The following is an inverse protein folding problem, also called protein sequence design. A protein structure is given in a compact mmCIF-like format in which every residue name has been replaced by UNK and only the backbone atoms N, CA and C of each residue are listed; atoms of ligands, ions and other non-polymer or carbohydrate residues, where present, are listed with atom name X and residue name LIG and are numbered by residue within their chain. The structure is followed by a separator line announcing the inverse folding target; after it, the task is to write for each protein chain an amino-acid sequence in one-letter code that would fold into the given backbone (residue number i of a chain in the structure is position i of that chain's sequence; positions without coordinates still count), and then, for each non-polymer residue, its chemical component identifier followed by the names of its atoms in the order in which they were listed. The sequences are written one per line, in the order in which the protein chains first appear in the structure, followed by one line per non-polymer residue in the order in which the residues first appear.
data_IF_918783079683
#
_entry.id   IF_918783079683
#
_cell.length_a   1.000
_cell.length_b   1.000
_cell.length_c   1.000
_cell.angle_alpha   90.00
_cell.angle_beta   90.00
_cell.angle_gamma   90.00
#
_symmetry.space_group_name_H-M   'P 1'
#
loop_
_entity.id
_entity.type
_entity.pdbx_description
1 polymer ?
#
# COMPACT_ATOMS: atom_id res chain seq x y z
N UNK A 1 22.04 -60.60 7.09
CA UNK A 1 22.07 -60.44 8.49
C UNK A 1 23.08 -60.38 9.71
N UNK A 2 24.35 -60.75 9.26
CA UNK A 2 25.47 -60.29 10.29
C UNK A 2 26.24 -59.06 10.39
N UNK A 3 25.78 -58.61 8.80
CA UNK A 3 26.61 -57.20 8.49
C UNK A 3 25.69 -56.14 9.60
N UNK A 4 24.47 -56.42 10.00
CA UNK A 4 23.83 -55.01 9.91
C UNK A 4 23.55 -55.00 11.37
N UNK A 5 23.59 -56.03 12.25
CA UNK A 5 24.16 -56.27 13.43
C UNK A 5 25.16 -56.11 14.22
N UNK A 6 26.20 -56.14 13.67
CA UNK A 6 27.54 -55.48 13.57
C UNK A 6 27.55 -53.86 13.61
N UNK A 7 26.73 -53.49 12.60
CA UNK A 7 26.69 -51.96 12.32
C UNK A 7 26.08 -51.11 13.52
N UNK A 8 24.92 -51.88 14.01
CA UNK A 8 23.78 -51.50 15.46
C UNK A 8 25.00 -51.16 16.40
N UNK A 9 25.38 -52.13 16.53
CA UNK A 9 26.22 -52.10 17.60
C UNK A 9 26.89 -51.05 17.78
N UNK A 10 28.00 -50.98 16.34
CA UNK A 10 28.98 -49.77 16.70
C UNK A 10 28.25 -48.78 16.87
N UNK A 11 27.31 -48.12 16.35
CA UNK A 11 26.23 -46.80 16.41
C UNK A 11 25.83 -46.78 17.69
N UNK A 12 25.28 -48.01 18.93
CA UNK A 12 25.17 -48.12 19.85
C UNK A 12 26.40 -47.43 21.00
N UNK A 13 27.75 -48.03 20.79
CA UNK A 13 28.38 -48.30 21.78
C UNK A 13 29.17 -46.40 21.65
N UNK A 14 29.12 -46.12 20.23
CA UNK A 14 29.70 -44.83 19.95
C UNK A 14 28.75 -43.65 20.44
N UNK A 15 27.27 -43.90 20.59
CA UNK A 15 26.15 -43.31 21.24
C UNK A 15 26.43 -43.00 22.60
N UNK A 16 26.54 -44.11 23.37
CA UNK A 16 26.84 -44.56 24.77
C UNK A 16 28.15 -43.46 25.33
N UNK A 17 28.92 -43.50 24.52
CA UNK A 17 30.73 -42.92 24.63
C UNK A 17 30.56 -41.58 24.11
N UNK A 18 29.72 -40.70 23.31
CA UNK A 18 29.76 -39.69 23.14
C UNK A 18 28.41 -39.15 24.29
N UNK A 19 27.39 -39.83 25.14
CA UNK A 19 27.07 -39.19 26.07
C UNK A 19 27.83 -39.12 27.22
N UNK A 20 28.46 -40.33 27.43
CA UNK A 20 29.50 -39.99 28.50
C UNK A 20 30.61 -39.78 29.02
N UNK A 21 31.19 -38.69 27.50
CA UNK A 21 31.79 -37.68 27.80
C UNK A 21 31.11 -36.14 27.98
N UNK A 22 30.00 -36.53 27.09
CA UNK A 22 29.19 -34.83 27.71
C UNK A 22 29.02 -34.87 28.80
N UNK A 23 28.51 -36.01 29.76
CA UNK A 23 27.97 -36.05 31.15
C UNK A 23 29.30 -35.73 31.88
N UNK A 24 31.01 -36.04 31.33
CA UNK A 24 31.93 -36.01 32.23
C UNK A 24 32.22 -34.56 32.06
N UNK A 25 32.07 -33.28 31.03
CA UNK A 25 32.81 -32.56 30.63
C UNK A 25 31.61 -31.02 31.01
N UNK A 26 30.47 -31.37 31.48
CA UNK A 26 29.36 -30.95 31.81
C UNK A 26 29.49 -30.66 33.76
N UNK A 27 30.95 -30.73 34.36
CA UNK A 27 31.16 -30.30 35.90
C UNK A 27 30.90 -29.05 35.51
N UNK A 28 30.36 -28.51 36.55
CA UNK A 28 30.46 -26.84 37.24
C UNK A 28 31.66 -26.92 37.86
N UNK A 29 32.76 -26.21 37.77
CA UNK A 29 33.85 -25.76 38.88
C UNK A 29 33.14 -25.02 40.19
N UNK A 30 33.39 -25.09 41.04
CA UNK A 30 32.97 -24.30 42.35
C UNK A 30 32.55 -22.69 42.12
N UNK A 31 31.46 -22.00 42.31
CA UNK A 31 31.73 -20.68 42.34
C UNK A 31 32.14 -19.76 42.48
N UNK A 32 33.71 -18.91 41.41
CA UNK A 32 34.14 -17.77 41.66
C UNK A 32 33.41 -16.78 41.24
N UNK A 33 32.92 -16.07 42.52
CA UNK A 33 32.00 -15.09 42.73
C UNK A 33 32.62 -13.66 42.22
N UNK A 34 32.66 -13.39 41.04
CA UNK A 34 33.21 -12.42 40.13
C UNK A 34 31.90 -11.12 40.61
N UNK A 35 31.74 -10.23 41.17
CA UNK A 35 31.00 -9.37 41.49
C UNK A 35 31.05 -8.05 39.77
N UNK A 36 30.74 -8.53 39.05
CA UNK A 36 30.30 -7.61 37.18
C UNK A 36 29.27 -7.67 37.71
N UNK A 37 28.28 -6.29 37.58
CA UNK A 37 27.18 -5.99 37.40
C UNK A 37 26.20 -6.08 36.77
N UNK A 38 25.23 -7.00 36.32
CA UNK A 38 24.72 -7.38 35.78
C UNK A 38 24.72 -6.72 34.28
N UNK A 39 25.04 -6.96 33.22
CA UNK A 39 24.42 -5.95 32.43
C UNK A 39 22.86 -5.75 32.10
N UNK A 40 22.64 -4.82 32.45
CA UNK A 40 21.13 -4.63 32.37
C UNK A 40 20.27 -4.77 31.30
N UNK A 41 19.96 -5.32 31.23
CA UNK A 41 19.10 -5.88 29.90
C UNK A 41 18.15 -4.76 30.10
N UNK A 42 19.01 -3.88 28.74
CA UNK A 42 18.03 -2.83 28.24
C UNK A 42 17.04 -3.11 27.45
N UNK A 43 15.36 -3.59 28.49
CA UNK A 43 14.54 -3.91 26.88
C UNK A 43 14.50 -2.37 25.56
N UNK A 44 14.95 -3.34 24.79
CA UNK A 44 14.81 -2.68 23.54
C UNK A 44 13.35 -3.02 23.21
N UNK A 45 12.70 -1.97 23.34
CA UNK A 45 11.60 -1.77 22.65
C UNK A 45 11.57 -1.91 21.20
N UNK A 46 11.78 -2.89 20.35
CA UNK A 46 12.28 -2.81 19.02
C UNK A 46 10.76 -3.45 18.36
N UNK A 47 10.08 -2.06 18.00
CA UNK A 47 8.51 -2.31 17.23
C UNK A 47 9.03 -2.26 15.70
N UNK A 48 8.57 -3.65 15.28
CA UNK A 48 8.66 -3.44 13.51
C UNK A 48 6.95 -2.82 13.55
N UNK A 49 7.55 -1.74 13.11
CA UNK A 49 7.18 -0.56 12.41
C UNK A 49 6.78 -0.75 10.85
N UNK A 50 5.76 -1.15 10.13
CA UNK A 50 5.20 -0.78 8.77
C UNK A 50 3.87 -0.31 8.45
N UNK A 51 4.07 0.42 7.60
CA UNK A 51 2.78 1.17 7.09
C UNK A 51 1.82 0.10 6.09
N UNK A 52 1.32 -0.71 6.64
CA UNK A 52 0.41 -1.56 5.88
C UNK A 52 -0.94 -0.76 5.42
N UNK A 53 -2.28 -1.00 4.70
CA UNK A 53 -2.93 -0.49 4.33
C UNK A 53 -4.06 -0.89 5.84
N UNK A 54 -4.00 -2.71 6.03
CA UNK A 54 -4.70 -2.72 7.32
C UNK A 54 -4.32 -1.65 8.35
N UNK A 55 -3.10 -1.00 8.57
CA UNK A 55 -2.81 0.05 9.78
C UNK A 55 -3.85 1.39 9.54
N UNK A 56 -3.56 1.72 8.40
CA UNK A 56 -4.25 2.75 7.33
C UNK A 56 -6.21 2.51 7.61
N UNK A 57 -6.70 1.49 7.31
CA UNK A 57 -7.92 1.21 7.37
C UNK A 57 -8.33 0.81 9.27
N UNK A 58 -7.50 0.76 10.04
CA UNK A 58 -7.97 0.67 11.31
C UNK A 58 -7.73 2.14 11.59
N UNK A 59 -6.63 3.11 11.22
CA UNK A 59 -6.93 4.37 11.59
C UNK A 59 -8.21 5.32 11.45
N UNK A 60 -8.23 5.07 10.03
CA UNK A 60 -9.41 5.49 9.23
C UNK A 60 -10.83 5.11 10.38
N UNK A 61 -10.93 3.92 11.17
CA UNK A 61 -12.32 3.19 11.79
C UNK A 61 -12.40 3.88 13.32
N UNK A 62 -10.63 4.04 13.90
CA UNK A 62 -10.67 5.09 14.94
C UNK A 62 -11.23 6.48 15.59
N UNK A 63 -10.40 7.08 13.59
CA UNK A 63 -10.86 8.82 14.01
C UNK A 63 -12.25 8.92 12.94
N UNK A 64 -12.95 8.03 12.29
CA UNK A 64 -13.98 8.45 11.63
C UNK A 64 -13.55 9.32 10.35
N UNK A 65 -12.64 9.31 9.82
CA UNK A 65 -12.17 10.37 8.86
C UNK A 65 -11.09 9.90 7.96
N UNK A 66 -10.87 10.24 6.64
CA UNK A 66 -10.04 9.90 6.02
C UNK A 66 -8.98 9.79 6.27
N UNK A 67 -8.00 8.93 5.72
CA UNK A 67 -6.52 9.33 5.67
C UNK A 67 -5.78 10.25 5.44
N UNK A 68 -6.40 11.15 4.07
CA UNK A 68 -5.85 12.28 3.55
C UNK A 68 -6.27 13.96 4.57
N UNK A 69 -7.06 13.71 5.38
CA UNK A 69 -7.39 14.48 6.72
C UNK A 69 -6.47 14.87 8.18
N UNK A 70 -5.55 13.35 8.29
CA UNK A 70 -4.73 13.43 8.95
C UNK A 70 -3.92 14.70 9.49
N UNK A 71 -4.32 15.09 10.63
CA UNK A 71 -3.44 16.35 10.74
C UNK A 71 -2.43 15.84 12.31
N UNK A 72 -1.32 16.06 11.36
CA UNK A 72 -0.19 15.74 12.10
C UNK A 72 0.50 16.93 13.72
N UNK A 73 -0.38 17.82 13.53
CA UNK A 73 -0.10 18.80 14.57
C UNK A 73 -1.03 18.17 15.92
N UNK A 74 -2.16 17.68 15.73
CA UNK A 74 -2.95 16.88 16.51
C UNK A 74 -1.73 15.43 17.36
N UNK A 75 -1.87 15.20 18.55
CA UNK A 75 -1.26 14.19 19.16
C UNK A 75 -2.06 13.06 19.46
N UNK A 76 -3.53 13.09 19.37
CA UNK A 76 -4.71 11.75 18.75
C UNK A 76 -4.15 11.27 18.22
N UNK A 77 -4.03 11.76 16.91
CA UNK A 77 -4.19 11.72 15.73
C UNK A 77 -2.79 10.55 15.32
N UNK A 78 -1.37 11.35 15.55
CA UNK A 78 -0.67 10.44 15.60
C UNK A 78 -0.17 9.47 16.59
N UNK A 79 -0.71 9.68 17.80
CA UNK A 79 -0.83 8.66 18.90
C UNK A 79 -1.90 7.32 18.50
N UNK A 80 -2.61 7.75 17.69
CA UNK A 80 -3.67 6.45 16.93
C UNK A 80 -2.59 6.31 15.77
N UNK A 81 -1.58 6.96 14.95
CA UNK A 81 -1.32 6.12 14.00
C UNK A 81 -0.11 5.11 14.17
N UNK A 82 0.76 5.48 15.76
CA UNK A 82 1.47 4.57 16.17
C UNK A 82 0.98 3.33 16.76
N UNK A 83 -0.40 3.49 17.01
CA UNK A 83 -0.88 2.52 17.73
C UNK A 83 -1.60 1.66 16.78
N UNK A 84 -2.19 1.77 15.60
CA UNK A 84 -2.31 1.13 14.79
C UNK A 84 -1.43 0.15 14.07
N UNK A 85 -0.16 0.84 13.56
CA UNK A 85 1.22 0.42 12.83
C UNK A 85 1.45 -0.06 13.99
N UNK A 86 1.68 -0.23 14.99
CA UNK A 86 2.62 -1.39 16.46
C UNK A 86 1.61 -2.83 16.53
N UNK A 87 -0.16 -2.36 16.34
CA UNK A 87 -1.16 -3.61 16.94
C UNK A 87 -0.87 -4.84 15.38
N UNK A 88 -1.25 -3.83 14.42
CA UNK A 88 -0.86 -4.56 12.70
C UNK A 88 0.49 -5.54 12.74
N UNK A 89 1.51 -4.98 13.11
CA UNK A 89 2.58 -5.52 12.58
C UNK A 89 3.04 -6.44 13.70
N UNK A 90 2.75 -6.33 14.95
CA UNK A 90 3.33 -7.28 15.45
C UNK A 90 2.11 -8.10 16.04
N UNK A 91 2.65 -9.82 15.46
CA UNK A 91 1.72 -10.70 15.86
C UNK A 91 1.88 -11.39 17.61
N UNK A 92 0.60 -11.14 17.82
CA UNK A 92 0.30 -12.01 19.31
C UNK A 92 0.41 -10.92 20.83
N UNK A 93 0.25 -9.31 20.09
CA UNK A 93 0.35 -7.99 21.37
C UNK A 93 -0.59 -7.43 21.27
N UNK A 94 -2.36 -7.94 21.37
CA UNK A 94 -3.41 -7.11 21.27
C UNK A 94 -2.99 -6.17 22.44
N UNK A 95 -3.48 -5.08 22.59
CA UNK A 95 -4.01 -4.14 23.77
C UNK A 95 -4.91 -2.74 22.99
N UNK A 96 -5.67 -2.50 24.07
CA UNK A 96 -6.40 -1.07 23.72
C UNK A 96 -5.49 0.27 23.66
N UNK A 97 -6.20 0.80 22.60
CA UNK A 97 -6.02 2.31 22.43
C UNK A 97 -4.99 3.03 23.64
N UNK A 98 -6.55 2.93 24.88
CA UNK A 98 -5.65 3.45 26.01
C UNK A 98 -4.66 2.95 26.62
N UNK A 99 -4.85 1.51 26.99
CA UNK A 99 -3.43 1.05 27.72
C UNK A 99 -2.05 1.48 26.69
N UNK A 100 -2.21 1.37 25.16
CA UNK A 100 -0.98 2.19 24.66
C UNK A 100 -0.78 3.93 24.96
N UNK A 101 -1.75 4.34 25.27
CA UNK A 101 -1.59 6.13 25.16
C UNK A 101 -0.52 6.22 26.45
N UNK A 102 -0.62 4.91 27.38
CA UNK A 102 -0.36 5.15 28.68
C UNK A 102 1.78 4.61 28.51
N UNK A 103 1.55 3.76 27.51
CA UNK A 103 3.04 3.78 26.96
C UNK A 103 3.75 4.81 26.63
N UNK A 104 2.92 5.61 25.23
CA UNK A 104 3.12 6.78 24.33
C UNK A 104 3.47 7.86 25.36
N UNK A 105 2.80 8.06 26.61
CA UNK A 105 3.34 8.65 27.70
C UNK A 105 5.11 9.02 28.35
N UNK A 106 5.46 7.61 27.69
CA UNK A 106 7.22 7.16 27.88
C UNK A 106 7.70 8.03 26.34
N UNK A 107 8.70 9.75 26.53
CA UNK A 107 8.91 9.99 25.04
C UNK A 107 9.84 9.41 24.48
N UNK A 108 10.65 8.48 25.15
CA UNK A 108 11.92 7.79 24.09
C UNK A 108 10.99 6.93 23.77
N UNK A 109 10.54 5.95 24.31
CA UNK A 109 9.46 5.07 23.09
C UNK A 109 8.98 5.95 21.97
N UNK A 110 7.98 6.50 22.54
CA UNK A 110 7.68 7.55 21.70
C UNK A 110 8.26 8.01 20.09
N UNK A 111 9.57 8.46 20.90
CA UNK A 111 10.50 9.51 19.65
C UNK A 111 11.55 8.20 19.16
N UNK A 112 11.40 6.45 19.11
CA UNK A 112 12.15 5.81 18.57
C UNK A 112 10.73 4.89 17.43
N UNK A 113 9.41 5.30 18.27
CA UNK A 113 8.68 4.92 17.43
C UNK A 113 8.32 5.69 16.09
N UNK A 114 8.54 7.39 15.98
CA UNK A 114 8.09 8.07 15.65
C UNK A 114 9.51 8.12 14.35
N UNK A 115 10.54 8.22 14.95
CA UNK A 115 11.91 8.12 13.92
C UNK A 115 12.22 6.75 13.14
N UNK A 116 11.64 5.29 14.23
CA UNK A 116 11.25 4.23 12.89
C UNK A 116 10.30 4.82 11.72
N UNK A 117 9.28 4.93 11.92
CA UNK A 117 8.34 5.56 11.02
C UNK A 117 8.81 6.78 10.14
N UNK A 118 9.28 7.49 10.45
CA UNK A 118 10.21 8.74 9.77
C UNK A 118 11.00 7.79 8.79
N UNK A 119 11.67 6.62 9.24
CA UNK A 119 13.15 6.43 8.36
C UNK A 119 11.99 5.45 7.29
N UNK A 120 10.91 5.01 7.58
CA UNK A 120 10.22 4.17 6.64
C UNK A 120 9.54 4.76 5.35
N UNK A 121 8.87 5.67 6.08
CA UNK A 121 7.75 6.73 5.15
C UNK A 121 9.31 7.15 3.88
N UNK A 122 10.38 7.81 4.52
CA UNK A 122 11.61 8.05 3.86
C UNK A 122 11.78 7.08 2.87
N UNK A 123 11.84 5.94 3.29
CA UNK A 123 12.26 5.51 2.13
C UNK A 123 10.79 5.13 0.96
N UNK A 124 9.81 4.89 1.66
CA UNK A 124 8.43 4.93 0.20
C UNK A 124 8.24 6.09 -0.28
N UNK A 125 8.58 7.34 0.46
CA UNK A 125 8.62 8.48 -0.64
C UNK A 125 9.57 8.00 -1.76
N UNK A 126 10.54 7.72 -2.27
CA UNK A 126 11.65 7.33 -3.05
C UNK A 126 10.83 6.70 -4.02
N UNK A 127 9.07 5.73 -3.97
CA UNK A 127 8.95 5.07 -4.92
C UNK A 127 7.68 6.01 -5.41
N UNK A 128 7.36 6.67 -4.58
CA UNK A 128 5.92 7.77 -4.93
C UNK A 128 6.25 8.22 -5.91
N UNK A 129 5.47 8.02 -7.22
CA UNK A 129 4.96 8.87 -8.49
C UNK A 129 5.20 10.83 -8.30
N UNK A 130 5.86 11.11 -8.68
CA UNK A 130 5.58 12.38 -8.55
C UNK A 130 4.45 12.98 -9.30
N UNK A 131 3.50 13.18 -8.85
CA UNK A 131 2.20 13.79 -9.56
C UNK A 131 2.69 14.59 -10.52
N UNK A 132 2.40 14.82 -11.95
CA UNK A 132 2.13 16.22 -12.15
C UNK A 132 1.31 16.96 -11.95
N UNK A 133 1.18 18.23 -11.56
CA UNK A 133 0.03 18.74 -10.52
C UNK A 133 -1.08 19.30 -11.63
N UNK A 134 -1.16 18.86 -13.31
CA UNK A 134 -2.31 19.21 -13.76
C UNK A 134 -3.12 18.00 -13.82
N UNK A 135 -2.84 16.87 -12.94
CA UNK A 135 -4.04 16.26 -12.89
C UNK A 135 -4.87 16.23 -11.65
N UNK A 136 -4.64 17.27 -11.21
CA UNK A 136 -5.30 17.84 -9.82
C UNK A 136 -6.75 18.97 -10.41
N UNK A 137 -6.75 18.86 -11.55
CA UNK A 137 -7.80 20.19 -11.99
C UNK A 137 -9.08 19.44 -12.29
N UNK A 138 -10.07 19.79 -11.01
CA UNK A 138 -11.52 19.10 -10.97
C UNK A 138 -11.83 18.29 -10.64
N UNK A 139 -11.92 17.66 -9.50
CA UNK A 139 -12.91 16.83 -8.96
C UNK A 139 -13.29 17.41 -7.18
N UNK A 140 -14.17 18.00 -7.17
CA UNK A 140 -15.42 18.25 -5.66
C UNK A 140 -15.10 17.38 -5.30
N UNK A 141 -14.71 15.81 -5.05
CA UNK A 141 -14.70 14.55 -4.65
C UNK A 141 -14.60 15.04 -2.99
N UNK A 142 -15.25 14.16 -2.38
CA UNK A 142 -15.22 14.29 -0.71
C UNK A 142 -14.49 13.04 -0.88
N UNK A 143 -13.05 13.27 0.33
CA UNK A 143 -12.13 11.84 0.36
C UNK A 143 -12.49 10.93 0.49
N UNK A 144 -12.71 9.77 -0.46
CA UNK A 144 -12.90 8.67 -0.13
C UNK A 144 -11.64 8.06 0.53
N UNK A 145 -12.74 7.17 1.90
CA UNK A 145 -11.90 6.37 2.50
C UNK A 145 -11.00 5.25 2.02
N UNK A 146 -10.26 5.13 2.47
CA UNK A 146 -8.97 4.87 2.23
C UNK A 146 -9.74 2.68 1.73
N UNK A 147 -10.65 2.52 3.35
CA UNK A 147 -11.15 1.30 3.23
C UNK A 147 -11.90 0.90 2.58
N UNK A 148 -12.87 1.96 1.86
CA UNK A 148 -13.94 1.66 0.86
C UNK A 148 -13.31 0.98 -0.57
N UNK A 149 -12.12 1.70 -1.07
CA UNK A 149 -11.34 1.98 -2.83
C UNK A 149 -10.66 0.59 -2.15
N UNK A 150 -10.09 -0.12 -0.75
CA UNK A 150 -9.40 -1.10 -1.14
C UNK A 150 -10.72 -2.40 -1.08
N UNK A 151 -11.65 -2.04 -0.37
CA UNK A 151 -12.50 -3.50 -0.58
C UNK A 151 -13.34 -3.52 -1.94
N UNK A 152 -13.29 -2.22 -2.91
CA UNK A 152 -13.60 -2.50 -3.92
C UNK A 152 -12.80 -3.43 -4.44
N UNK A 153 -11.33 -3.03 -4.75
CA UNK A 153 -10.59 -3.72 -5.20
C UNK A 153 -10.28 -5.01 -4.98
N UNK A 154 -11.08 -5.82 -3.91
CA UNK A 154 -10.80 -6.99 -3.14
C UNK A 154 -12.28 -8.13 -3.72
N UNK A 155 -13.28 -7.12 -4.10
CA UNK A 155 -14.59 -7.32 -4.14
C UNK A 155 -14.14 -7.64 -6.08
N UNK A 156 -12.82 -6.81 -6.61
CA UNK A 156 -12.45 -6.73 -8.21
C UNK A 156 -12.02 -8.17 -8.39
N UNK A 157 -11.58 -9.00 -7.58
CA UNK A 157 -10.57 -10.02 -7.29
C UNK A 157 -8.78 -9.87 -7.02
N UNK A 158 -8.56 -8.52 -6.16
CA UNK A 158 -7.05 -8.51 -5.38
C UNK A 158 -7.89 -9.15 -4.09
N UNK A 159 -5.96 -9.92 -3.79
CA UNK A 159 -6.23 -11.18 -2.71
C UNK A 159 -6.09 -10.07 -1.44
N UNK A 160 -7.32 -10.61 -0.40
CA UNK A 160 -7.53 -10.03 0.39
C UNK A 160 -6.36 -10.14 1.85
N UNK A 161 -5.60 -10.95 1.50
CA UNK A 161 -4.17 -10.81 2.65
C UNK A 161 -3.21 -10.27 2.09
N UNK A 162 -2.86 -10.49 0.95
CA UNK A 162 -2.09 -9.00 -0.07
C UNK A 162 -2.28 -7.97 0.27
N UNK A 163 -3.84 -7.53 0.03
CA UNK A 163 -4.27 -5.91 0.25
C UNK A 163 -3.89 -5.54 1.32
N UNK A 164 -4.40 -6.43 2.60
CA UNK A 164 -4.50 -5.76 4.12
C UNK A 164 -2.97 -5.75 4.62
N UNK A 165 -2.34 -7.00 4.25
CA UNK A 165 -0.97 -7.13 5.05
C UNK A 165 0.18 -7.10 4.65
N UNK A 166 0.27 -6.90 3.07
CA UNK A 166 1.76 -6.65 2.53
C UNK A 166 2.03 -5.60 2.11
N UNK A 167 0.29 -4.94 1.17
CA UNK A 167 0.53 -3.89 0.41
C UNK A 167 0.58 -2.55 0.87
N UNK A 168 1.83 -1.85 0.57
CA UNK A 168 1.98 -0.48 0.73
C UNK A 168 1.06 0.68 0.22
N UNK A 169 1.01 1.92 0.48
CA UNK A 169 0.58 2.85 0.35
C UNK A 169 0.54 3.54 -0.83
N UNK A 170 1.86 3.32 -1.29
CA UNK A 170 2.51 3.85 -2.89
C UNK A 170 2.33 2.94 -3.61
N UNK A 171 1.44 1.62 -3.58
CA UNK A 171 1.09 0.57 -4.64
C UNK A 171 -0.20 0.77 -5.14
N UNK A 172 -1.02 1.56 -4.19
CA UNK A 172 -2.86 2.01 -4.02
C UNK A 172 -3.00 2.65 -5.97
N UNK A 173 -2.07 3.43 -5.95
CA UNK A 173 -2.39 4.11 -7.48
C UNK A 173 -2.31 3.31 -8.90
N UNK A 174 -1.15 2.43 -8.87
CA UNK A 174 -0.91 1.13 -9.67
C UNK A 174 -2.03 0.18 -10.29
N UNK A 175 -2.79 0.06 -8.67
CA UNK A 175 -4.10 -0.96 -8.78
C UNK A 175 -5.21 -0.43 -9.04
N UNK A 176 -5.09 0.87 -9.15
CA UNK A 176 -6.55 1.82 -9.11
C UNK A 176 -6.49 2.41 -10.50
N UNK A 177 -5.08 2.91 -11.41
CA UNK A 177 -4.97 2.91 -12.83
C UNK A 177 -5.27 1.49 -13.50
N UNK A 178 -4.87 0.38 -13.20
CA UNK A 178 -5.59 -0.86 -13.77
C UNK A 178 -6.45 -1.34 -13.57
N UNK A 179 -7.39 -1.05 -12.51
CA UNK A 179 -8.66 -1.46 -12.20
C UNK A 179 -9.69 -0.65 -13.45
N UNK A 180 -9.17 0.65 -13.42
CA UNK A 180 -9.92 2.03 -14.44
C UNK A 180 -9.36 1.42 -15.47
N UNK A 181 -8.53 1.21 -16.24
CA UNK A 181 -8.02 0.58 -17.52
C UNK A 181 -9.05 -0.51 -17.89
N UNK A 182 -9.33 -1.74 -17.02
CA UNK A 182 -9.81 -2.67 -17.55
C UNK A 182 -11.45 -2.70 -17.18
N UNK A 183 -12.29 -1.15 -16.55
CA UNK A 183 -13.29 -1.12 -16.78
C UNK A 183 -13.60 -0.08 -17.62
N UNK A 184 -12.88 0.94 -18.10
CA UNK A 184 -12.91 1.25 -19.61
C UNK A 184 -13.09 0.80 -20.30
N UNK A 185 -12.32 -0.64 -20.74
CA UNK A 185 -12.43 -1.56 -21.72
C UNK A 185 -13.76 -2.47 -21.90
N UNK A 186 -13.93 -2.89 -20.41
CA UNK A 186 -15.87 -3.71 -20.46
C UNK A 186 -16.47 -2.57 -20.66
N UNK A 187 -16.69 -1.12 -20.14
CA UNK A 187 -17.99 -0.23 -20.71
C UNK A 187 -17.73 -0.34 -22.37
N UNK A 188 -16.31 -0.02 -22.98
CA UNK A 188 -16.58 0.07 -24.23
C UNK A 188 -16.83 -1.21 -25.32
N UNK A 189 -16.46 -2.19 -24.68
CA UNK A 189 -16.75 -3.88 -25.33
C UNK A 189 -18.40 -4.05 -24.72
N UNK A 190 -19.10 -3.35 -23.75
CA UNK A 190 -20.48 -3.79 -23.40
C UNK A 190 -21.05 -2.64 -24.41
N UNK A 191 -20.65 -1.31 -24.87
CA UNK A 191 -21.40 -0.47 -25.87
C UNK A 191 -20.96 -1.03 -26.92
N UNK A 192 -19.80 -1.70 -27.85
CA UNK A 192 -19.74 -2.24 -28.64
C UNK A 192 -21.37 -3.50 -28.87
N UNK A 193 -21.12 -4.34 -27.85
CA UNK A 193 -21.69 -5.82 -28.11
C UNK A 193 -23.25 -4.88 -28.26
N UNK A 194 -23.72 -3.68 -27.39
CA UNK A 194 -24.85 -2.94 -27.42
C UNK A 194 -25.37 -2.37 -28.84
N UNK A 195 -23.98 -2.30 -29.33
CA UNK A 195 -24.31 -1.73 -30.93
C UNK A 195 -24.92 -2.70 -31.44
N UNK A 196 -24.05 -3.96 -31.34
CA UNK A 196 -23.99 -5.03 -32.37
C UNK A 196 -25.47 -5.56 -32.16
N UNK A 197 -26.45 -5.53 -31.33
CA UNK A 197 -27.54 -6.28 -30.84
C UNK A 197 -28.56 -5.23 -31.73
N UNK A 198 -28.64 -4.07 -31.58
CA UNK A 198 -29.43 -3.12 -31.88
C UNK A 198 -29.66 -2.76 -33.33
N UNK A 199 -28.06 -3.29 -34.38
CA UNK A 199 -27.79 -3.01 -35.57
C UNK A 199 -29.07 -3.09 -36.39
N UNK A 200 -29.74 -5.07 -36.15
CA UNK A 200 -30.82 -5.70 -37.20
C UNK A 200 -31.99 -4.65 -36.99
N UNK A 201 -32.37 -3.26 -36.18
CA UNK A 201 -33.10 -2.47 -36.07
C UNK A 201 -32.81 -1.20 -36.12
N UNK A 202 -31.42 -0.64 -36.26
CA UNK A 202 -30.86 0.79 -36.96
C UNK A 202 -30.69 0.78 -38.15
N UNK A 203 -31.52 1.98 -38.99
CA UNK A 203 -30.24 2.66 -39.81
C UNK A 203 -28.74 2.43 -39.93
N UNK A 204 -28.17 1.92 -39.88
CA UNK A 204 -26.55 2.84 -39.42
C UNK A 204 -26.28 3.81 -40.48
N UNK A 205 -26.60 4.23 -41.27
CA UNK A 205 -26.43 5.42 -42.00
C UNK A 205 -26.60 6.44 -41.23
N UNK A 206 -27.27 6.37 -39.97
CA UNK A 206 -27.43 7.73 -39.60
C UNK A 206 -26.55 7.61 -37.84
N UNK A 207 -25.96 6.59 -37.93
CA UNK A 207 -24.96 6.26 -36.40
C UNK A 207 -23.34 6.83 -37.39
N UNK A 208 -23.24 8.16 -37.68
CA UNK A 208 -21.79 8.82 -38.08
C UNK A 208 -20.63 8.13 -37.12
N UNK A 209 -20.13 8.05 -36.35
CA UNK A 209 -19.36 7.56 -34.92
C UNK A 209 -19.55 5.74 -34.86
N UNK A 210 -20.66 5.32 -35.38
CA UNK A 210 -20.77 4.01 -35.26
C UNK A 210 -21.02 4.11 -33.74
N UNK A 211 -20.53 3.20 -33.01
CA UNK A 211 -21.10 2.82 -31.28
C UNK A 211 -20.59 3.82 -30.32
N UNK A 212 -19.73 4.70 -31.15
CA UNK A 212 -20.09 5.87 -30.09
C UNK A 212 -20.84 7.02 -30.12
N UNK A 213 -21.77 7.05 -31.02
CA UNK A 213 -22.54 8.07 -30.81
C UNK A 213 -24.40 7.19 -30.09
N UNK A 214 -23.95 5.74 -29.85
CA UNK A 214 -25.02 5.18 -28.86
C UNK A 214 -24.72 6.33 -27.34
N UNK A 215 -23.87 5.96 -26.85
CA UNK A 215 -23.30 6.57 -25.41
C UNK A 215 -21.90 7.18 -25.33
N UNK A 216 -21.97 8.61 -25.16
CA UNK A 216 -20.73 9.25 -25.00
C UNK A 216 -20.16 8.74 -23.59
N UNK A 217 -18.81 8.22 -22.95
CA UNK A 217 -18.18 8.08 -21.96
C UNK A 217 -17.94 9.38 -21.28
N UNK A 218 -17.40 10.06 -20.41
CA UNK A 218 -17.08 10.63 -19.64
C UNK A 218 -15.40 11.06 -19.80
N UNK A 219 -15.00 10.21 -19.98
CA UNK A 219 -13.10 10.27 -20.51
C UNK A 219 -13.30 10.90 -21.90
N UNK A 220 -14.14 10.46 -23.07
CA UNK A 220 -14.30 10.62 -24.32
C UNK A 220 -14.23 12.17 -24.28
N UNK A 221 -15.14 12.67 -23.50
CA UNK A 221 -15.52 14.11 -23.54
C UNK A 221 -14.36 15.05 -23.11
N UNK A 222 -13.84 14.54 -22.37
CA UNK A 222 -12.51 15.24 -21.50
C UNK A 222 -11.61 15.08 -22.77
N UNK A 223 -11.08 13.95 -23.41
CA UNK A 223 -10.10 13.97 -23.70
C UNK A 223 -10.69 14.89 -25.67
N UNK A 224 -11.77 14.67 -26.00
CA UNK A 224 -12.68 15.63 -27.07
C UNK A 224 -12.34 17.62 -26.92
N UNK A 225 -12.32 17.74 -25.23
CA UNK A 225 -12.09 18.79 -24.85
C UNK A 225 -10.81 19.40 -25.03
N UNK A 226 -10.05 18.46 -24.60
CA UNK A 226 -8.41 18.78 -24.34
C UNK A 226 -7.95 18.80 -26.34
N UNK A 227 -8.07 18.02 -27.08
CA UNK A 227 -7.78 18.17 -28.39
C UNK A 227 -8.66 19.58 -28.64
N UNK A 228 -9.84 19.46 -28.41
CA UNK A 228 -10.12 20.58 -29.12
C UNK A 228 -9.52 22.47 -28.54
N UNK A 229 -9.16 22.55 -27.23
CA UNK A 229 -7.83 23.20 -26.67
C UNK A 229 -6.69 23.41 -27.52
N UNK A 230 -5.94 22.28 -27.58
CA UNK A 230 -4.79 22.08 -28.72
C UNK A 230 -5.04 22.68 -30.20
N UNK A 231 -6.16 21.96 -30.48
CA UNK A 231 -6.68 22.60 -31.60
C UNK A 231 -6.75 24.12 -31.75
N UNK A 232 -7.44 24.67 -30.93
CA UNK A 232 -7.22 26.13 -30.39
C UNK A 232 -6.32 26.76 -31.06
N UNK A 233 -5.20 26.50 -29.79
CA UNK A 233 -4.13 26.84 -29.70
C UNK A 233 -3.20 26.73 -31.16
N UNK A 234 -2.98 25.63 -31.78
CA UNK A 234 -2.42 25.74 -32.87
C UNK A 234 -2.79 26.41 -33.81
N UNK A 235 -4.09 27.27 -33.84
CA UNK A 235 -5.01 27.95 -34.80
C UNK A 235 -4.50 29.03 -34.60
N UNK A 236 -4.11 29.41 -33.24
CA UNK A 236 -4.24 31.10 -32.51
C UNK A 236 -2.65 31.37 -32.95
N UNK A 237 -1.61 30.23 -32.92
CA UNK A 237 -0.49 30.50 -33.35
C UNK A 237 0.02 30.51 -35.16
N UNK A 238 -1.28 30.11 -35.92
CA UNK A 238 -0.95 30.36 -37.38
C UNK A 238 -1.74 31.44 -37.57
N UNK A 239 -2.97 31.85 -36.78
CA UNK A 239 -3.37 33.11 -37.03
C UNK A 239 -2.30 34.38 -36.61
N UNK A 240 -1.83 34.07 -35.59
CA UNK A 240 -0.51 34.85 -34.95
C UNK A 240 0.03 35.42 -36.38
N UNK A 241 0.72 33.97 -36.93
CA UNK A 241 1.74 34.03 -38.03
C UNK A 241 0.96 34.70 -39.29
N UNK A 242 -0.50 34.45 -39.31
CA UNK A 242 -0.78 35.11 -40.92
C UNK A 242 -1.03 36.41 -40.40
N UNK A 243 -1.51 37.10 -39.34
CA UNK A 243 -1.32 38.23 -39.18
C UNK A 243 -0.08 39.54 -38.92
N UNK A 244 0.84 38.94 -38.24
CA UNK A 244 2.55 39.53 -38.63
C UNK A 244 2.71 39.51 -39.75
N UNK A 245 2.57 38.52 -40.82
CA UNK A 245 3.40 38.30 -42.46
C UNK A 245 1.87 39.18 -43.20
N UNK A 246 1.03 39.65 -42.92
CA UNK A 246 0.09 39.80 -43.74
C UNK A 246 0.29 41.38 -43.58
N UNK A 247 0.82 42.28 -42.72
CA UNK A 247 0.98 43.66 -42.62
C UNK A 247 1.92 43.91 -43.38
N UNK A 248 3.06 43.27 -44.06
CA UNK A 248 3.91 43.63 -44.86
C UNK A 248 3.92 43.60 -46.12
N UNK A 249 2.55 43.93 -46.77
CA UNK A 249 2.40 44.24 -48.56
C UNK A 249 1.67 45.58 -48.24
#
# INVERSE_FOLDING_TARGET
MSLFITIIIIVFTLVTVVAIIDSKCCRPGPPTVVNSPAPRKRFRFDPKVKLNIQSIIRWEQLRGKSFSLMDYADKDDVDALLYTTTVCNNEGKMYTFEVFRHTLSNEKITREMVMALERETAVLAQFQKKQKEDDIANHDVTPGMIGELVATLIMAGLDAHYALEEMELCDLPIYIDAYERRKKEQMESDRLWTYYKILPHIDASKLKNGARDLITFPWEEMEDMKEAERALAEDADIFELFMNNGINT
#
